data_IF_598507742399
#
_entry.id   IF_598507742399
#
_cell.length_a   1.000
_cell.length_b   1.000
_cell.length_c   1.000
_cell.angle_alpha   90.00
_cell.angle_beta   90.00
_cell.angle_gamma   90.00
#
_symmetry.space_group_name_H-M   'P 1'
#
loop_
_entity.id
_entity.type
_entity.pdbx_description
1 polymer ?
#
# COMPACT_ATOMS: atom_id res chain seq x y z
N UNK A 1 -6.39 13.90 4.62
CA UNK A 1 -6.23 13.40 6.20
C UNK A 1 -4.72 13.44 6.26
N UNK A 2 -4.75 13.59 7.36
CA UNK A 2 -2.96 13.68 7.51
C UNK A 2 -2.94 12.92 9.26
N UNK A 3 -1.72 12.28 9.07
CA UNK A 3 -2.15 10.89 10.07
C UNK A 3 -0.03 11.12 10.37
N UNK A 4 0.10 10.69 11.40
CA UNK A 4 1.61 10.64 12.31
C UNK A 4 1.37 9.16 12.66
N UNK A 5 2.83 8.43 12.65
CA UNK A 5 2.97 7.27 13.69
C UNK A 5 2.86 6.64 14.71
N UNK A 6 2.50 8.01 15.38
CA UNK A 6 1.78 7.77 16.97
C UNK A 6 0.33 8.30 16.91
N UNK A 7 -0.47 8.46 16.16
CA UNK A 7 -1.79 8.82 15.93
C UNK A 7 -2.36 7.15 16.55
N UNK A 8 -3.98 7.64 17.49
CA UNK A 8 -4.73 6.74 17.39
C UNK A 8 -5.60 5.89 16.09
N UNK A 9 -5.52 4.79 16.20
CA UNK A 9 -6.34 4.26 14.84
C UNK A 9 -7.68 4.16 15.39
N UNK A 10 -8.93 4.35 14.79
CA UNK A 10 -10.61 3.92 15.06
C UNK A 10 -10.72 3.18 14.74
N UNK A 11 -11.45 1.65 15.75
CA UNK A 11 -11.88 0.33 15.46
C UNK A 11 -13.36 0.47 14.66
N UNK A 12 -13.32 -0.55 13.87
CA UNK A 12 -14.58 -0.31 12.91
C UNK A 12 -15.29 -2.00 12.90
N UNK A 13 -16.38 -2.44 12.21
CA UNK A 13 -16.39 -3.76 12.51
C UNK A 13 -16.27 -4.07 11.56
N UNK A 14 -15.67 -5.67 11.24
CA UNK A 14 -14.74 -6.28 10.58
C UNK A 14 -15.68 -6.61 9.63
N UNK A 15 -15.43 -6.74 7.98
CA UNK A 15 -16.11 -7.48 6.95
C UNK A 15 -15.30 -7.94 6.55
N UNK A 16 -15.70 -9.31 6.35
CA UNK A 16 -14.83 -10.72 5.52
C UNK A 16 -14.64 -10.18 3.93
N UNK A 17 -13.53 -10.85 3.61
CA UNK A 17 -13.24 -10.94 2.24
C UNK A 17 -12.57 -9.61 1.49
N UNK A 18 -12.75 -8.76 2.10
CA UNK A 18 -12.56 -6.66 1.96
C UNK A 18 -11.42 -6.82 1.98
N UNK A 19 -10.92 -5.44 1.60
CA UNK A 19 -9.05 -4.74 1.56
C UNK A 19 -9.49 -3.11 1.51
N UNK A 20 -8.74 -2.66 2.10
CA UNK A 20 -7.90 -1.02 1.51
C UNK A 20 -7.24 -1.09 0.15
N UNK A 21 -7.05 -0.68 -0.55
CA UNK A 21 -6.38 0.22 -0.90
C UNK A 21 -6.23 1.78 -1.17
N UNK A 22 -4.97 1.75 -0.66
CA UNK A 22 -4.84 3.14 -0.41
C UNK A 22 -3.88 3.91 -1.25
N UNK A 23 -3.73 4.90 -0.96
CA UNK A 23 -2.48 6.07 -1.65
C UNK A 23 -2.08 7.32 -0.79
N UNK A 24 -1.14 7.10 -0.18
CA UNK A 24 -0.35 8.76 0.82
C UNK A 24 0.54 8.89 0.49
N UNK A 25 0.64 10.07 0.43
CA UNK A 25 2.01 11.13 0.29
C UNK A 25 2.96 11.06 1.89
N UNK A 26 4.56 10.55 1.60
CA UNK A 26 5.45 10.91 2.54
C UNK A 26 5.49 12.65 2.79
N UNK A 27 4.72 12.97 3.39
CA UNK A 27 4.78 15.13 3.18
C UNK A 27 6.58 15.19 2.87
N UNK A 28 7.43 15.07 3.97
CA UNK A 28 8.39 15.37 4.00
C UNK A 28 9.54 15.74 2.93
N UNK A 29 9.42 13.89 2.26
CA UNK A 29 10.18 13.35 1.31
C UNK A 29 9.23 13.85 -0.17
N UNK A 30 8.05 14.25 -0.29
CA UNK A 30 7.28 13.97 -1.71
C UNK A 30 7.41 12.98 -2.20
N UNK A 31 7.27 12.12 -1.35
CA UNK A 31 7.40 10.37 -1.81
C UNK A 31 6.08 9.42 -1.56
N UNK A 32 5.62 9.00 -2.88
CA UNK A 32 3.77 8.47 -2.90
C UNK A 32 4.43 6.79 -2.25
N UNK A 33 3.45 6.33 -1.64
CA UNK A 33 2.95 5.16 -1.57
C UNK A 33 1.60 4.82 -1.76
N UNK A 34 1.90 3.47 -2.68
CA UNK A 34 0.52 2.77 -3.07
C UNK A 34 0.33 1.59 -2.55
N UNK A 35 -0.58 1.30 -1.83
CA UNK A 35 -0.33 0.04 -1.25
C UNK A 35 -1.74 -0.68 -0.56
N UNK A 36 -1.78 -1.82 -0.31
CA UNK A 36 -2.89 -2.91 0.22
C UNK A 36 -2.66 -2.73 1.95
N UNK A 37 -4.00 -3.16 2.22
CA UNK A 37 -4.02 -3.96 3.76
C UNK A 37 -5.65 -4.51 3.58
N UNK A 38 -5.26 -5.39 4.71
CA UNK A 38 -6.77 -6.17 5.17
C UNK A 38 -7.92 -5.28 5.67
N UNK A 39 -9.14 -5.13 5.65
CA UNK A 39 -10.17 -4.07 6.50
C UNK A 39 -9.83 -3.84 7.92
N UNK A 40 -9.56 -4.94 8.79
CA UNK A 40 -9.52 -4.78 9.95
C UNK A 40 -7.80 -5.56 10.54
N UNK A 41 -7.26 -5.18 11.35
CA UNK A 41 -6.30 -6.13 12.06
C UNK A 41 -6.60 -6.06 13.70
N UNK A 42 -5.80 -7.04 14.51
CA UNK A 42 -6.28 -7.42 15.57
C UNK A 42 -7.01 -6.29 16.26
N UNK A 43 -7.56 -6.46 16.94
CA UNK A 43 -8.74 -5.89 17.95
C UNK A 43 -9.12 -4.91 17.20
N UNK A 44 -9.97 -5.16 15.70
CA UNK A 44 -10.86 -4.11 15.09
C UNK A 44 -10.58 -2.88 14.42
N UNK A 45 -8.82 -2.82 14.63
CA UNK A 45 -8.29 -1.33 14.09
C UNK A 45 -8.50 -1.34 12.43
N UNK A 46 -9.14 -0.60 11.90
CA UNK A 46 -8.84 0.19 10.79
C UNK A 46 -7.36 0.03 9.76
N UNK A 47 -7.29 -0.96 9.01
CA UNK A 47 -6.31 -1.57 8.37
C UNK A 47 -5.46 -0.88 7.68
N UNK A 48 -6.38 0.07 6.69
CA UNK A 48 -5.72 1.05 5.78
C UNK A 48 -5.16 1.94 6.98
N UNK A 49 -5.30 2.27 7.74
CA UNK A 49 -4.99 3.66 8.95
C UNK A 49 -3.92 2.86 9.17
N UNK A 50 -3.76 1.85 9.93
CA UNK A 50 -2.64 0.95 10.74
C UNK A 50 -1.57 1.01 9.87
N UNK A 51 -1.78 0.44 8.54
CA UNK A 51 -0.68 0.36 7.56
C UNK A 51 0.03 1.48 7.44
N UNK A 52 -0.81 2.49 7.13
CA UNK A 52 0.03 4.10 6.80
C UNK A 52 1.08 3.80 8.20
N UNK A 53 0.76 3.90 9.51
CA UNK A 53 1.30 4.38 11.04
C UNK A 53 2.53 3.72 10.87
N UNK A 54 2.23 1.91 10.61
CA UNK A 54 3.01 1.02 10.87
C UNK A 54 4.38 1.90 9.78
N UNK A 55 3.76 1.87 8.72
CA UNK A 55 4.84 2.18 7.50
C UNK A 55 5.21 3.68 8.19
N UNK A 56 4.94 4.24 8.45
CA UNK A 56 5.35 5.72 8.70
C UNK A 56 6.58 5.30 9.78
N UNK A 57 6.28 4.24 11.01
CA UNK A 57 7.22 3.78 12.14
C UNK A 57 8.21 3.33 11.10
N UNK A 58 8.09 2.47 10.01
CA UNK A 58 9.23 1.75 9.24
C UNK A 58 9.89 3.08 8.90
N UNK A 59 9.57 3.77 8.44
CA UNK A 59 10.44 4.86 7.24
C UNK A 59 11.09 5.89 8.86
N UNK A 60 10.65 6.42 9.92
CA UNK A 60 11.24 6.96 10.87
C UNK A 60 12.45 6.54 11.64
N UNK A 61 12.43 4.65 11.69
CA UNK A 61 13.40 3.93 11.81
C UNK A 61 14.43 3.87 11.01
N UNK A 62 13.94 3.91 9.97
CA UNK A 62 15.28 3.79 8.69
C UNK A 62 15.81 4.54 8.06
N UNK A 63 15.20 5.81 8.59
CA UNK A 63 15.98 7.16 8.45
C UNK A 63 16.60 7.76 9.27
N UNK A 64 16.11 6.93 10.62
CA UNK A 64 17.22 7.41 11.91
C UNK A 64 16.18 8.93 12.43
N UNK A 65 15.08 9.26 12.28
CA UNK A 65 14.13 10.43 12.70
C UNK A 65 13.53 10.06 13.89
N UNK A 66 13.00 10.63 15.00
CA UNK A 66 12.32 10.64 16.18
C UNK A 66 10.54 9.86 15.58
N UNK A 67 10.57 8.97 16.52
CA UNK A 67 8.96 8.79 16.09
C UNK A 67 7.83 10.24 16.17
N UNK A 68 6.89 9.91 15.31
CA UNK A 68 5.78 10.84 15.24
C UNK A 68 6.79 12.10 14.68
N UNK A 69 7.35 12.26 13.80
CA UNK A 69 7.40 13.27 13.40
C UNK A 69 7.26 13.30 12.16
N UNK A 70 7.35 12.24 10.88
CA UNK A 70 7.20 12.02 10.05
C UNK A 70 5.11 11.86 9.98
N UNK A 71 5.25 12.94 8.47
CA UNK A 71 3.57 12.80 8.21
C UNK A 71 3.00 12.61 6.73
N UNK A 72 2.23 11.18 7.35
CA UNK A 72 1.31 10.55 5.86
C UNK A 72 0.20 11.81 5.47
N UNK A 73 0.10 11.92 4.45
CA UNK A 73 -0.93 12.89 3.76
C UNK A 73 -1.48 11.17 2.83
N UNK A 74 -3.11 10.95 3.20
CA UNK A 74 -4.21 10.00 2.54
C UNK A 74 -4.46 10.84 1.54
N UNK A 75 -4.04 10.41 0.55
CA UNK A 75 -4.67 11.24 -1.11
C UNK A 75 -5.95 10.36 -1.19
N UNK A 76 -5.88 9.02 -1.51
CA UNK A 76 -6.91 8.67 -2.21
C UNK A 76 -7.05 6.89 -1.04
N UNK A 77 -8.10 6.20 -0.71
CA UNK A 77 -8.73 5.02 -0.10
C UNK A 77 -9.69 4.35 -0.34
N UNK A 78 -9.88 3.46 -0.83
CA UNK A 78 -11.19 2.43 -1.03
C UNK A 78 -11.03 1.37 -0.63
N UNK A 79 -12.37 1.26 -0.43
CA UNK A 79 -13.08 -0.25 0.18
C UNK A 79 -13.84 -1.44 -0.74
N UNK A 80 -12.72 -2.10 -1.16
CA UNK A 80 -13.57 -3.79 -2.23
C UNK A 80 -13.50 -5.03 -2.13
N UNK A 81 -13.73 -5.85 -2.56
CA UNK A 81 -13.34 -7.19 -2.56
C UNK A 81 -11.98 -7.42 -2.70
N UNK A 82 -11.20 -8.46 -1.93
CA UNK A 82 -9.72 -8.18 -1.85
C UNK A 82 -8.98 -8.24 -2.98
N UNK A 83 -9.64 -9.66 -4.21
CA UNK A 83 -9.01 -9.93 -5.18
C UNK A 83 -8.84 -8.38 -5.89
N UNK A 84 -10.14 -7.66 -6.06
CA UNK A 84 -10.28 -6.80 -6.93
C UNK A 84 -9.22 -5.60 -6.59
N UNK A 85 -9.10 -5.54 -5.42
CA UNK A 85 -8.08 -4.53 -4.69
C UNK A 85 -6.53 -5.09 -5.48
N UNK A 86 -6.49 -6.49 -4.92
CA UNK A 86 -5.25 -7.10 -5.35
C UNK A 86 -4.66 -7.01 -7.07
N UNK A 87 -6.00 -7.18 -8.25
CA UNK A 87 -5.58 -6.96 -9.07
C UNK A 87 -5.23 -5.41 -9.27
N UNK A 88 -6.06 -4.56 -8.63
CA UNK A 88 -5.75 -2.75 -8.99
C UNK A 88 -4.54 -2.32 -8.50
N UNK A 89 -4.09 -3.15 -7.33
CA UNK A 89 -2.65 -2.68 -7.20
C UNK A 89 -1.95 -3.35 -7.88
N UNK A 90 -1.64 -4.56 -8.19
CA UNK A 90 -0.91 -5.27 -9.04
C UNK A 90 -0.55 -4.53 -10.18
N UNK A 91 -1.80 -4.02 -11.03
CA UNK A 91 -1.41 -3.17 -12.10
C UNK A 91 -0.86 -2.16 -12.66
N UNK A 92 -0.71 -1.18 -11.10
CA UNK A 92 0.14 0.05 -10.23
C UNK A 92 1.54 -0.56 -10.50
N UNK A 93 1.65 -1.32 -10.04
CA UNK A 93 3.32 -1.92 -9.73
C UNK A 93 3.89 -2.55 -10.71
N UNK A 94 3.38 -2.87 -11.54
CA UNK A 94 3.97 -3.63 -12.94
C UNK A 94 3.72 -2.55 -14.11
N UNK A 95 3.20 -2.01 -14.24
CA UNK A 95 3.31 -0.51 -15.21
C UNK A 95 4.14 0.83 -15.04
N UNK A 96 4.43 0.23 -13.10
CA UNK A 96 4.65 1.95 -12.93
C UNK A 96 6.21 1.37 -11.98
N UNK A 97 7.52 0.29 -12.76
CA UNK A 97 8.46 -0.30 -11.89
C UNK A 97 9.43 0.57 -12.20
N UNK A 98 9.56 1.78 -13.01
CA UNK A 98 10.82 2.71 -13.11
C UNK A 98 11.02 3.89 -12.14
N UNK A 99 9.18 4.25 -11.63
CA UNK A 99 9.10 5.60 -10.57
C UNK A 99 9.77 4.66 -8.98
N UNK A 100 9.85 3.30 -8.80
CA UNK A 100 10.04 3.25 -7.70
C UNK A 100 11.55 3.56 -6.79
N UNK A 101 11.28 4.51 -5.75
CA UNK A 101 12.60 4.72 -5.10
C UNK A 101 13.48 4.02 -4.42
N UNK A 102 13.15 3.00 -4.08
CA UNK A 102 14.41 2.10 -3.49
C UNK A 102 15.11 1.60 -4.43
N UNK A 103 15.34 1.81 -5.81
CA UNK A 103 16.71 2.03 -6.57
C UNK A 103 17.72 3.12 -6.54
N UNK A 104 16.53 4.12 -5.95
CA UNK A 104 17.76 5.44 -5.21
C UNK A 104 18.57 5.37 -4.07
N UNK A 105 18.00 5.08 -2.74
CA UNK A 105 18.65 5.08 -1.87
C UNK A 105 18.20 3.61 -0.95
N UNK A 106 19.20 2.98 -0.51
CA UNK A 106 19.16 2.06 0.01
C UNK A 106 18.28 1.88 1.40
N UNK A 107 18.49 2.82 2.14
CA UNK A 107 17.47 3.11 3.30
C UNK A 107 16.08 2.92 3.44
N UNK A 108 15.32 2.57 2.19
CA UNK A 108 14.28 2.20 1.72
C UNK A 108 14.12 0.74 1.70
N UNK A 109 15.42 -0.24 1.74
CA UNK A 109 15.12 -1.31 1.61
C UNK A 109 14.90 -2.36 2.96
N UNK A 110 15.38 -0.92 4.27
CA UNK A 110 14.55 -1.61 5.78
C UNK A 110 13.07 -1.34 5.61
N UNK A 111 12.32 -0.80 4.74
CA UNK A 111 11.21 -0.21 5.00
C UNK A 111 9.90 -1.09 4.43
N UNK A 112 9.10 -1.68 5.48
CA UNK A 112 7.63 -2.48 4.83
C UNK A 112 7.43 -2.23 3.61
N UNK A 113 7.33 -3.25 2.69
CA UNK A 113 6.70 -2.79 1.46
C UNK A 113 7.22 -2.13 0.78
N UNK A 114 8.47 -1.84 0.58
CA UNK A 114 9.45 -0.98 -0.45
C UNK A 114 9.53 -0.61 -1.43
N UNK A 115 8.94 -1.83 -2.07
CA UNK A 115 8.55 -1.89 -3.71
C UNK A 115 6.99 -1.25 -3.86
N UNK A 116 6.20 -0.43 -2.86
CA UNK A 116 5.09 0.16 -3.16
C UNK A 116 5.45 1.44 -2.75
N UNK A 117 6.52 2.07 -2.45
CA UNK A 117 7.42 3.74 -2.28
C UNK A 117 7.52 4.04 -4.51
N UNK A 118 7.49 5.59 -4.09
CA UNK A 118 7.52 6.10 -5.77
C UNK A 118 7.49 7.32 -5.61
N UNK A 119 8.68 7.55 -6.81
CA UNK A 119 8.94 9.35 -6.50
C UNK A 119 8.10 9.81 -7.91
N UNK A 120 7.24 10.12 -7.55
CA UNK A 120 6.09 10.99 -8.23
C UNK A 120 4.58 11.67 -7.63
N UNK A 121 4.78 12.72 -8.64
CA UNK A 121 3.69 14.05 -8.39
C UNK A 121 2.23 13.10 -7.58
N UNK A 122 1.39 13.55 -6.66
CA UNK A 122 0.29 13.45 -6.23
C UNK A 122 -0.65 13.50 -6.90
N UNK A 123 -0.71 14.31 -7.70
CA UNK A 123 -1.84 14.02 -8.80
C UNK A 123 -1.75 12.53 -9.87
N UNK A 124 -0.39 12.54 -10.78
CA UNK A 124 0.09 11.46 -11.51
C UNK A 124 -0.43 10.13 -10.05
N UNK A 125 -0.45 10.25 -9.13
CA UNK A 125 -0.43 8.96 -8.13
C UNK A 125 -1.98 8.92 -8.19
N UNK A 126 -2.64 9.59 -7.80
CA UNK A 126 -4.41 9.85 -7.84
C UNK A 126 -4.79 9.09 -9.28
N UNK A 127 -4.82 9.92 -10.32
CA UNK A 127 -4.48 9.45 -11.86
C UNK A 127 -4.58 7.45 -11.88
N UNK A 128 -3.05 7.13 -11.62
CA UNK A 128 -2.53 6.11 -11.73
C UNK A 128 -3.83 4.93 -10.79
N UNK A 129 -3.56 5.49 -9.32
CA UNK A 129 -4.90 5.33 -8.75
C UNK A 129 -6.68 4.85 -9.38
N UNK A 130 -7.28 5.41 -9.95
CA UNK A 130 -8.47 5.41 -10.18
C UNK A 130 -8.40 5.40 -11.49
N UNK A 131 -7.30 5.03 -12.34
CA UNK A 131 -7.12 4.06 -14.20
C UNK A 131 -6.57 2.52 -13.59
N UNK A 132 -6.67 2.26 -12.52
CA UNK A 132 -6.44 0.79 -11.92
C UNK A 132 -7.52 0.16 -11.76
N UNK A 133 -8.39 0.67 -11.36
CA UNK A 133 -10.17 0.08 -11.29
C UNK A 133 -11.15 0.32 -12.99
N UNK A 134 -10.28 0.38 -13.56
CA UNK A 134 -11.20 0.50 -15.05
C UNK A 134 -11.22 -1.28 -15.93
N UNK A 135 -11.68 -1.50 -16.17
CA UNK A 135 -11.90 -3.27 -16.17
C UNK A 135 -10.57 -3.51 -16.70
N UNK A 136 -10.47 -3.31 -18.13
CA UNK A 136 -9.21 -3.64 -18.76
C UNK A 136 -8.24 -3.42 -17.68
N UNK A 137 -7.73 -2.69 -17.35
CA UNK A 137 -6.53 -2.39 -16.57
C UNK A 137 -6.38 -3.42 -14.79
N UNK A 138 -7.91 -3.51 -14.78
CA UNK A 138 -7.89 -4.93 -13.67
C UNK A 138 -7.43 -6.19 -14.28
N UNK A 139 -8.07 -6.52 -16.04
CA UNK A 139 -7.63 -7.57 -16.59
C UNK A 139 -6.25 -8.00 -16.62
N UNK A 140 -5.29 -6.69 -17.02
CA UNK A 140 -3.87 -6.67 -16.95
C UNK A 140 -3.52 -7.15 -15.72
N UNK A 141 -4.01 -6.40 -14.03
CA UNK A 141 -3.08 -6.66 -12.80
C UNK A 141 -3.65 -7.80 -12.43
N UNK A 142 -4.80 -8.46 -12.66
CA UNK A 142 -4.92 -9.93 -12.30
C UNK A 142 -4.19 -11.12 -13.64
N UNK A 143 -3.51 -10.86 -14.37
CA UNK A 143 -2.60 -11.41 -15.02
C UNK A 143 -1.56 -11.56 -14.59
N UNK A 144 -0.73 -10.42 -13.71
CA UNK A 144 0.30 -10.16 -13.09
C UNK A 144 0.19 -10.97 -11.66
N UNK A 145 -0.86 -10.58 -11.07
CA UNK A 145 -1.15 -11.71 -10.12
C UNK A 145 -1.23 -12.94 -10.20
N UNK A 146 -1.58 -13.58 -11.42
CA UNK A 146 -1.92 -14.93 -11.27
C UNK A 146 0.02 -15.29 -11.32
N UNK A 147 0.65 -15.08 -12.38
CA UNK A 147 2.28 -14.98 -12.94
C UNK A 147 2.73 -15.24 -11.12
N UNK A 148 2.56 -13.98 -10.36
CA UNK A 148 3.30 -14.31 -9.11
C UNK A 148 3.02 -15.10 -8.03
N UNK A 149 1.73 -15.36 -8.12
CA UNK A 149 0.76 -16.95 -7.59
C UNK A 149 1.80 -17.75 -7.42
N UNK A 150 1.67 -18.14 -9.14
CA UNK A 150 1.99 -19.59 -9.28
C UNK A 150 4.30 -19.74 -8.84
N UNK A 151 4.95 -18.05 -8.96
CA UNK A 151 6.08 -18.25 -8.97
C UNK A 151 5.92 -18.25 -7.38
N UNK A 152 5.19 -18.47 -6.26
CA UNK A 152 5.15 -18.46 -4.59
C UNK A 152 5.66 -16.63 -4.18
N UNK A 153 5.34 -15.92 -4.59
CA UNK A 153 6.34 -14.35 -4.26
C UNK A 153 5.00 -14.32 -2.86
N UNK A 154 5.36 -13.90 -2.40
CA UNK A 154 5.36 -13.03 -1.12
C UNK A 154 4.68 -11.86 -1.52
N UNK A 155 3.54 -11.39 -0.36
CA UNK A 155 3.01 -10.17 -0.45
C UNK A 155 1.10 -10.33 -1.64
N UNK A 156 1.50 -11.87 -2.25
CA UNK A 156 0.39 -11.97 -3.71
C UNK A 156 -0.07 -13.61 -3.02
N UNK A 157 -0.81 -14.20 -1.75
CA UNK A 157 -1.01 -15.51 -1.39
C UNK A 157 -1.88 -16.02 -2.14
N UNK A 158 -1.42 -17.02 -2.62
CA UNK A 158 -2.89 -17.77 -3.71
C UNK A 158 -3.68 -18.53 -2.61
N UNK A 159 -4.81 -18.72 -3.19
CA UNK A 159 -6.03 -19.44 -2.68
C UNK A 159 -5.96 -20.82 -2.33
N UNK A 160 -4.20 -21.46 -2.42
CA UNK A 160 -4.55 -23.00 -2.21
C UNK A 160 -3.24 -22.49 -1.49
N UNK A 161 -3.65 -22.28 0.05
CA UNK A 161 -2.47 -22.26 0.49
C UNK A 161 -2.05 -21.84 2.15
N UNK A 162 -2.56 -22.69 3.36
CA UNK A 162 -2.71 -21.97 4.73
C UNK A 162 -2.36 -20.73 5.21
N UNK A 163 -3.07 -19.81 5.50
CA UNK A 163 -2.87 -18.60 6.49
C UNK A 163 -1.92 -19.36 7.64
N UNK A 164 -0.61 -18.71 6.99
CA UNK A 164 -0.08 -18.78 8.76
C UNK A 164 -0.39 -17.93 9.52
#
# INVERSE_FOLDING_TARGET
>A
MIIKSTDKTKKIEPIEGVAFHYVWQLVEFDIIKNGFARHTYKGDLHGGIERVRWCLSDVEKAFDVPRGTLTAKVLAMRLRPWEMVLDAEQFVHARNSQDKIYTQDDRWLKVGGKTEFYSIKPKTAIARFANSYRATNRALGREVKIIKRLRGQYGVPSMCGTYG
#
